data_IF_257687935121
#
_entry.id   IF_257687935121
#
_cell.length_a   1.000
_cell.length_b   1.000
_cell.length_c   1.000
_cell.angle_alpha   90.00
_cell.angle_beta   90.00
_cell.angle_gamma   90.00
#
_symmetry.space_group_name_H-M   'P 1'
#
loop_
_entity.id
_entity.type
_entity.pdbx_description
1 polymer ?
#
# COMPACT_ATOMS: atom_id res chain seq x y z
N UNK A 1 2.64 -16.79 18.40
CA UNK A 1 3.21 -15.43 18.02
C UNK A 1 4.60 -15.49 17.30
N UNK A 2 5.37 -15.55 17.71
CA UNK A 2 6.62 -15.45 17.07
C UNK A 2 6.85 -16.01 15.30
N UNK A 3 6.63 -17.19 15.99
CA UNK A 3 6.52 -17.98 14.34
C UNK A 3 5.44 -17.04 13.29
N UNK A 4 4.23 -17.06 13.69
CA UNK A 4 3.27 -15.89 13.11
C UNK A 4 3.86 -15.19 12.16
N UNK A 5 4.33 -14.07 13.12
CA UNK A 5 5.38 -12.76 12.92
C UNK A 5 6.24 -12.86 11.86
N UNK A 6 7.31 -14.07 11.85
CA UNK A 6 8.06 -14.10 10.93
C UNK A 6 7.39 -15.24 9.65
N UNK A 7 5.95 -15.57 9.48
CA UNK A 7 5.79 -16.15 8.34
C UNK A 7 5.33 -14.60 7.63
N UNK A 8 4.13 -14.08 8.39
CA UNK A 8 3.89 -12.40 7.56
C UNK A 8 4.70 -11.38 7.80
N UNK A 9 5.92 -11.03 7.86
CA UNK A 9 6.76 -10.11 8.65
C UNK A 9 6.93 -9.36 7.01
N UNK A 10 6.68 -9.93 5.72
CA UNK A 10 6.87 -9.56 4.42
C UNK A 10 5.59 -7.95 4.88
N UNK A 11 4.07 -8.18 5.07
CA UNK A 11 2.97 -7.94 5.30
C UNK A 11 2.96 -7.25 5.95
N UNK A 12 3.35 -7.48 7.45
CA UNK A 12 3.76 -5.88 8.40
C UNK A 12 4.64 -5.01 8.24
N UNK A 13 5.76 -5.02 7.23
CA UNK A 13 6.77 -4.26 6.55
C UNK A 13 5.47 -3.53 5.79
N UNK A 14 5.01 -4.23 4.74
CA UNK A 14 3.79 -3.41 3.92
C UNK A 14 2.90 -2.33 4.87
N UNK A 15 2.76 -2.93 5.65
CA UNK A 15 1.60 -2.12 6.61
C UNK A 15 2.18 -0.94 7.02
N UNK A 16 2.98 -1.54 7.89
CA UNK A 16 4.03 0.22 8.12
C UNK A 16 4.10 1.49 7.30
N UNK A 17 5.01 0.58 5.63
CA UNK A 17 5.12 1.62 5.13
C UNK A 17 4.21 2.59 4.77
N UNK A 18 3.15 1.45 4.34
CA UNK A 18 1.85 2.28 3.93
C UNK A 18 0.85 3.28 5.01
N UNK A 19 1.19 2.99 6.51
CA UNK A 19 0.94 4.06 7.40
C UNK A 19 1.87 5.41 7.59
N UNK A 20 3.12 4.88 7.78
CA UNK A 20 3.77 6.10 7.52
C UNK A 20 3.82 6.67 6.22
N UNK A 21 3.49 6.31 4.80
CA UNK A 21 3.25 7.00 3.66
C UNK A 21 1.62 8.24 4.04
N UNK A 22 1.21 7.39 4.33
CA UNK A 22 -0.60 7.96 4.57
C UNK A 22 -0.50 9.09 5.47
N UNK A 23 0.87 8.95 6.56
CA UNK A 23 0.80 10.41 7.75
C UNK A 23 2.03 11.40 6.73
N UNK A 24 2.48 10.93 5.84
CA UNK A 24 3.63 12.03 5.03
C UNK A 24 2.65 12.68 4.24
N UNK A 25 1.54 12.17 3.86
CA UNK A 25 0.33 12.74 2.90
C UNK A 25 -0.40 13.30 3.57
N UNK A 26 -0.99 13.09 5.24
CA UNK A 26 -1.65 13.62 5.64
C UNK A 26 -1.00 15.32 5.97
N UNK A 27 0.56 15.24 6.45
CA UNK A 27 1.25 15.93 6.43
C UNK A 27 1.57 16.98 5.15
N UNK A 28 0.67 16.59 4.01
CA UNK A 28 1.15 17.69 3.02
C UNK A 28 2.54 17.29 2.75
N UNK A 29 3.15 16.66 2.75
CA UNK A 29 5.12 17.17 2.92
C UNK A 29 5.14 17.04 1.28
N UNK A 30 4.16 16.27 0.16
CA UNK A 30 4.35 15.87 -1.11
C UNK A 30 3.49 16.46 -2.05
N UNK A 31 3.58 17.87 -1.94
CA UNK A 31 2.38 18.88 -3.07
C UNK A 31 2.51 17.74 -4.18
N UNK A 32 1.58 17.23 -4.71
CA UNK A 32 1.41 17.09 -6.41
C UNK A 32 1.39 18.24 -6.86
N UNK A 33 1.67 18.32 -8.15
CA UNK A 33 1.42 19.95 -8.90
C UNK A 33 -0.01 20.00 -9.34
N UNK A 34 -0.86 21.22 -9.16
CA UNK A 34 -2.07 22.02 -9.40
C UNK A 34 -2.42 21.60 -10.90
N UNK A 35 -1.07 20.99 -11.41
CA UNK A 35 -1.57 21.08 -13.34
C UNK A 35 -1.71 19.75 -13.54
N UNK A 36 -1.91 18.48 -12.69
CA UNK A 36 -2.41 17.17 -13.00
C UNK A 36 -3.62 17.11 -12.78
N UNK A 37 -4.13 16.07 -13.74
CA UNK A 37 -5.65 16.07 -13.87
C UNK A 37 -6.56 16.15 -12.41
N UNK A 38 -7.48 16.82 -12.08
CA UNK A 38 -8.16 16.48 -10.27
C UNK A 38 -7.86 15.54 -10.24
N UNK A 39 -8.35 14.27 -10.23
CA UNK A 39 -8.13 12.97 -9.88
C UNK A 39 -6.77 12.40 -9.36
N UNK A 40 -5.75 13.26 -10.05
CA UNK A 40 -4.50 12.45 -9.39
C UNK A 40 -4.44 13.71 -8.41
N UNK A 41 -4.48 14.73 -8.55
CA UNK A 41 -4.51 15.58 -7.11
C UNK A 41 -5.31 15.37 -5.64
N UNK A 42 -6.43 14.63 -5.72
CA UNK A 42 -6.69 14.24 -4.22
C UNK A 42 -5.82 13.18 -3.80
N UNK A 43 -5.62 12.56 -4.59
CA UNK A 43 -4.29 11.44 -3.53
C UNK A 43 -3.45 11.94 -2.86
N UNK A 44 -3.08 13.09 -2.67
CA UNK A 44 -2.55 14.30 -1.79
C UNK A 44 -2.96 14.91 -0.62
N UNK A 45 -4.57 14.60 -1.12
CA UNK A 45 -5.40 15.05 -0.20
C UNK A 45 -5.48 14.19 1.49
N UNK A 46 -5.36 15.08 2.57
CA UNK A 46 -6.16 14.94 4.24
C UNK A 46 -6.65 13.73 3.90
N UNK A 47 -7.93 13.54 3.26
CA UNK A 47 -9.27 12.39 3.22
C UNK A 47 -8.31 11.40 2.65
N UNK A 48 -7.23 11.08 1.82
CA UNK A 48 -6.50 10.11 0.85
C UNK A 48 -5.74 9.23 2.31
N UNK A 49 -4.82 10.65 2.50
CA UNK A 49 -3.96 9.67 3.72
C UNK A 49 -4.33 9.59 4.93
N UNK A 50 -5.80 9.87 4.79
CA UNK A 50 -6.84 8.69 6.29
C UNK A 50 -6.93 7.19 5.77
N UNK A 51 -7.41 7.58 4.46
CA UNK A 51 -7.42 6.17 3.60
C UNK A 51 -6.16 4.67 3.69
N UNK A 52 -5.19 5.55 3.39
CA UNK A 52 -3.76 4.83 3.50
C UNK A 52 -3.88 4.80 5.34
N UNK A 53 -3.98 4.97 6.24
CA UNK A 53 -4.09 4.56 7.24
C UNK A 53 -4.57 3.83 8.02
N UNK A 54 -5.72 4.09 7.47
CA UNK A 54 -7.10 2.88 7.66
C UNK A 54 -6.93 1.65 7.11
N UNK A 55 -6.14 1.40 5.97
CA UNK A 55 -5.98 0.05 5.08
C UNK A 55 -4.72 -0.33 5.43
N UNK A 56 -3.53 0.07 5.61
CA UNK A 56 -2.64 0.05 6.32
C UNK A 56 -2.78 -0.84 7.95
N UNK A 57 -3.69 -0.11 8.46
CA UNK A 57 -3.47 -0.36 10.01
C UNK A 57 -4.38 -1.86 9.94
N UNK A 58 -5.53 -1.72 8.86
CA UNK A 58 -6.26 -2.81 9.17
C UNK A 58 -5.56 -4.14 8.42
N UNK A 59 -4.79 -4.06 7.48
CA UNK A 59 -3.27 -4.90 7.29
C UNK A 59 -2.69 -5.03 7.89
N UNK A 60 -2.07 -4.49 9.00
CA UNK A 60 -1.24 -4.87 10.72
C UNK A 60 -1.95 -5.56 10.97
N UNK A 61 -3.84 -5.20 11.40
CA UNK A 61 -3.99 -5.56 12.70
C UNK A 61 -4.46 -7.35 12.20
N UNK A 62 -5.35 -7.41 10.38
CA UNK A 62 -4.81 -8.70 10.01
C UNK A 62 -4.04 -9.54 9.74
N UNK A 63 -2.27 -9.20 9.70
CA UNK A 63 -1.36 -9.70 9.22
C UNK A 63 -0.89 -10.26 10.60
N UNK A 64 -1.31 -9.32 11.84
CA UNK A 64 -0.75 -10.03 13.29
C UNK A 64 -1.62 -10.56 13.70
N UNK A 65 -2.78 -10.72 13.91
CA UNK A 65 -3.89 -11.75 14.40
C UNK A 65 -4.29 -12.85 13.61
N UNK A 66 -4.12 -12.78 12.18
CA UNK A 66 -4.03 -13.65 10.79
C UNK A 66 -5.70 -14.30 11.28
N UNK A 67 -6.25 -13.12 11.31
CA UNK A 67 -7.55 -13.51 11.02
C UNK A 67 -8.42 -14.37 10.19
N UNK A 68 -8.92 -15.61 10.20
CA UNK A 68 -9.28 -16.17 9.20
C UNK A 68 -10.17 -16.11 8.41
N UNK A 69 -10.53 -15.02 7.80
CA UNK A 69 -11.75 -13.92 7.30
C UNK A 69 -11.37 -14.47 5.63
N UNK A 70 -12.63 -14.96 5.63
CA UNK A 70 -12.94 -15.81 3.72
C UNK A 70 -12.54 -14.30 2.87
N UNK A 71 -11.36 -14.56 2.03
CA UNK A 71 -11.04 -13.01 0.66
C UNK A 71 -10.69 -11.93 1.53
N UNK A 72 -10.96 -11.61 2.87
CA UNK A 72 -10.81 -9.91 3.39
C UNK A 72 -8.99 -10.02 2.88
N UNK A 73 -8.42 -11.09 3.46
CA UNK A 73 -6.90 -10.36 2.99
C UNK A 73 -6.52 -10.14 1.37
N UNK A 74 -7.27 -10.85 0.33
CA UNK A 74 -7.09 -10.75 -0.87
C UNK A 74 -7.50 -9.16 -1.24
N UNK A 75 -8.54 -8.94 -0.57
CA UNK A 75 -8.81 -7.32 -0.55
C UNK A 75 -7.90 -6.49 -0.51
N UNK A 76 -7.64 -6.75 1.06
CA UNK A 76 -6.64 -6.00 1.80
C UNK A 76 -5.43 -6.00 1.09
N UNK A 77 -4.93 -7.27 0.36
CA UNK A 77 -3.83 -7.14 -0.53
C UNK A 77 -3.90 -6.06 -2.06
N UNK A 78 -4.62 -6.37 -2.58
CA UNK A 78 -5.53 -5.68 -3.80
C UNK A 78 -5.55 -4.24 -3.71
N UNK A 79 -6.19 -3.97 -2.24
CA UNK A 79 -6.56 -2.25 -2.21
C UNK A 79 -4.99 -1.75 -1.51
N UNK A 80 -4.36 -2.54 -0.91
CA UNK A 80 -2.97 -1.57 -0.69
C UNK A 80 -2.02 -1.61 -2.08
N UNK A 81 -1.91 -3.14 -3.05
CA UNK A 81 -1.50 -2.93 -4.24
C UNK A 81 -2.03 -1.88 -5.35
N UNK A 82 -3.22 -1.98 -5.43
CA UNK A 82 -3.84 -0.49 -5.88
C UNK A 82 -3.24 0.42 -5.64
N UNK A 83 -3.76 0.82 -4.20
CA UNK A 83 -3.31 2.10 -3.91
C UNK A 83 -1.65 2.56 -4.29
N UNK A 84 -0.62 1.48 -3.91
CA UNK A 84 1.10 2.10 -3.90
C UNK A 84 0.64 2.62 -5.68
N UNK A 85 0.20 1.31 -6.30
CA UNK A 85 0.41 1.66 -7.92
C UNK A 85 -0.10 2.74 -8.63
N UNK A 86 -0.90 3.06 -7.79
CA UNK A 86 -1.87 4.57 -8.45
C UNK A 86 -1.06 5.41 -8.06
N UNK A 87 -0.20 5.67 -6.89
CA UNK A 87 0.84 6.78 -6.33
C UNK A 87 1.99 6.71 -7.11
N UNK A 88 2.31 5.43 -7.34
CA UNK A 88 3.73 5.21 -8.34
C UNK A 88 3.23 6.19 -9.62
N UNK A 89 2.48 5.67 -10.20
CA UNK A 89 1.91 6.59 -11.69
C UNK A 89 1.89 8.10 -11.58
N UNK A 90 0.61 8.21 -10.20
CA UNK A 90 0.55 9.79 -10.07
C UNK A 90 2.06 10.70 -9.89
N UNK A 91 3.24 10.14 -9.14
CA UNK A 91 4.14 10.70 -8.99
C UNK A 91 5.37 10.79 -10.39
N UNK A 92 4.91 9.53 -10.95
CA UNK A 92 5.66 9.58 -12.43
C UNK A 92 5.05 10.31 -13.47
N UNK A 93 3.98 10.40 -13.16
CA UNK A 93 3.44 11.56 -14.23
C UNK A 93 3.98 12.71 -13.94
N UNK A 94 3.90 13.25 -12.54
CA UNK A 94 4.28 14.77 -12.07
C UNK A 94 5.84 14.88 -12.73
N UNK A 95 6.56 14.09 -12.45
CA UNK A 95 7.70 14.23 -12.51
C UNK A 95 7.78 13.98 -14.58
N UNK A 96 7.11 13.91 -15.01
CA UNK A 96 6.81 13.55 -16.40
C UNK A 96 6.58 15.15 -17.10
N UNK A 97 5.72 15.75 -16.55
CA UNK A 97 4.84 16.79 -16.83
C UNK A 97 5.78 18.27 -16.20
N UNK A 98 6.34 18.21 -15.06
CA UNK A 98 7.46 18.90 -14.67
C UNK A 98 8.92 18.87 -15.20
N UNK A 99 9.07 18.08 -15.95
CA UNK A 99 10.19 17.87 -16.84
C UNK A 99 11.61 17.64 -15.39
N UNK A 100 11.44 16.81 -14.99
CA UNK A 100 11.77 17.15 -13.20
C UNK A 100 11.97 15.68 -12.78
N UNK A 101 13.32 15.09 -13.10
CA UNK A 101 13.34 13.27 -12.23
C UNK A 101 13.54 13.20 -11.13
N UNK A 102 12.59 13.27 -10.16
CA UNK A 102 12.18 13.05 -8.82
C UNK A 102 12.83 11.72 -8.40
N UNK A 103 13.22 10.75 -6.97
CA UNK A 103 13.48 9.74 -6.90
C UNK A 103 12.33 9.33 -6.11
N UNK A 104 11.35 10.02 -5.78
CA UNK A 104 9.87 9.70 -5.24
C UNK A 104 9.63 8.56 -6.14
N UNK A 105 9.23 8.53 -7.32
CA UNK A 105 8.21 7.86 -8.19
C UNK A 105 9.15 6.15 -8.40
N UNK A 106 10.62 6.25 -7.96
CA UNK A 106 11.40 5.15 -8.00
C UNK A 106 11.10 4.16 -6.98
N UNK A 107 10.97 4.62 -5.86
CA UNK A 107 10.80 4.68 -4.78
C UNK A 107 9.48 3.66 -4.71
N UNK A 108 8.78 4.34 -4.95
CA UNK A 108 7.38 3.82 -4.75
C UNK A 108 6.70 2.56 -5.78
N UNK A 109 7.85 2.25 -7.09
CA UNK A 109 7.94 1.24 -7.88
C UNK A 109 8.06 0.25 -7.16
N UNK A 110 9.79 0.40 -6.42
CA UNK A 110 9.69 -0.13 -5.49
C UNK A 110 9.05 -1.25 -4.84
N UNK A 111 8.34 -0.44 -4.20
CA UNK A 111 7.57 -0.39 -3.09
C UNK A 111 5.77 -1.51 -3.74
N UNK A 112 5.90 -1.03 -4.86
CA UNK A 112 4.65 -1.23 -5.46
C UNK A 112 5.19 -2.92 -6.31
N UNK A 113 6.39 -3.07 -6.85
CA UNK A 113 6.93 -4.47 -6.84
C UNK A 113 7.02 -5.78 -5.43
N UNK A 114 7.54 -4.97 -4.53
CA UNK A 114 7.41 -6.06 -3.50
C UNK A 114 6.19 -6.40 -3.19
N UNK A 115 5.16 -5.45 -2.54
CA UNK A 115 3.35 -5.69 -2.63
C UNK A 115 2.94 -6.94 -3.60
N UNK A 116 3.65 -6.91 -4.67
CA UNK A 116 3.35 -8.05 -5.74
C UNK A 116 4.02 -9.16 -5.80
N UNK A 117 5.13 -8.99 -5.40
CA UNK A 117 6.07 -10.36 -5.54
C UNK A 117 5.32 -10.63 -4.11
N UNK A 118 5.10 -10.15 -2.98
CA UNK A 118 4.64 -10.42 -1.73
C UNK A 118 3.15 -11.17 -2.02
N UNK A 119 2.82 -10.48 -2.55
CA UNK A 119 0.97 -11.21 -2.89
C UNK A 119 1.76 -12.64 -4.01
N UNK A 120 2.52 -12.44 -4.45
CA UNK A 120 2.38 -13.93 -5.48
C UNK A 120 3.09 -14.84 -4.39
N UNK A 121 3.67 -14.67 -3.50
CA UNK A 121 4.21 -15.75 -2.65
C UNK A 121 3.36 -15.76 -1.41
N UNK A 122 2.14 -15.28 -1.32
CA UNK A 122 0.99 -15.75 -0.26
C UNK A 122 0.96 -17.13 -0.30
N UNK A 123 0.70 -17.81 0.32
CA UNK A 123 0.10 -19.16 0.15
C UNK A 123 -1.65 -18.53 -0.50
N UNK A 124 -2.01 -20.09 -1.16
CA UNK A 124 -3.01 -19.99 -1.84
C UNK A 124 -4.44 -20.44 -1.00
N UNK A 125 -3.72 -21.11 0.22
CA UNK A 125 -4.83 -21.58 1.30
C UNK A 125 -5.20 -20.65 1.92
N UNK A 126 -4.58 -19.74 2.48
CA UNK A 126 -4.97 -18.26 3.34
C UNK A 126 -5.72 -17.14 1.97
N UNK A 127 -5.42 -17.59 1.40
CA UNK A 127 -6.08 -16.74 0.03
C UNK A 127 -7.69 -17.19 0.13
N UNK A 128 -8.14 -18.57 0.21
CA UNK A 128 -9.54 -19.52 0.46
C UNK A 128 -10.01 -19.40 1.58
N UNK A 129 -9.56 -18.49 2.63
CA UNK A 129 -10.21 -19.00 4.45
C UNK A 129 -9.69 -19.78 4.92
N UNK A 130 -8.40 -20.46 4.65
CA UNK A 130 -7.64 -21.76 5.41
C UNK A 130 -8.51 -23.07 5.05
N UNK A 131 -7.66 -23.94 4.96
CA UNK A 131 -7.77 -25.42 5.02
C UNK A 131 -8.34 -25.72 6.67
N UNK A 132 -9.17 -26.27 6.90
CA UNK A 132 -10.19 -26.93 7.92
C UNK A 132 -8.97 -27.65 8.15
N UNK A 133 -7.85 -28.16 9.30
CA UNK A 133 -7.16 -29.01 9.58
C UNK A 133 -7.17 -28.63 11.28
#
# INVERSE_FOLDING_TARGET
MKRHFWKNRQWVTIAIEEIVIGVIVMMHYQQLDSHLPHALGLLDDAPFGMLYIVIGTTLLVNSLWDFYWHRIRLILIALSGGMWTILTVSYALNDIVKDNLSIVPFIFAIITTNVFLSAWLEPRYKLKGGDHY
#
